data_IF_861796477338
#
_entry.id   IF_861796477338
#
_cell.length_a   1.000
_cell.length_b   1.000
_cell.length_c   1.000
_cell.angle_alpha   90.00
_cell.angle_beta   90.00
_cell.angle_gamma   90.00
#
_symmetry.space_group_name_H-M   'P 1'
#
loop_
_entity.id
_entity.type
_entity.pdbx_description
1 polymer ?
#
# COMPACT_ATOMS: atom_id res chain seq x y z
N UNK A 1 10.32 15.89 10.18
CA UNK A 1 9.42 14.87 9.32
C UNK A 1 9.52 15.10 7.10
N UNK A 2 8.84 16.53 7.23
CA UNK A 2 8.99 16.45 5.42
C UNK A 2 10.38 16.75 4.81
N UNK A 3 11.30 16.88 5.39
CA UNK A 3 12.29 17.24 4.34
C UNK A 3 13.14 15.71 4.71
N UNK A 4 13.45 15.00 4.65
CA UNK A 4 13.60 13.74 5.52
C UNK A 4 12.87 12.84 4.35
N UNK A 5 11.17 13.11 4.80
CA UNK A 5 10.43 12.33 3.65
C UNK A 5 10.78 12.54 1.92
N UNK A 6 10.74 13.91 1.93
CA UNK A 6 11.32 14.71 0.64
C UNK A 6 12.31 13.76 -0.59
N UNK A 7 13.25 14.26 0.69
CA UNK A 7 14.77 13.19 0.20
C UNK A 7 14.71 11.79 -0.23
N UNK A 8 13.83 11.13 0.87
CA UNK A 8 13.55 9.96 0.46
C UNK A 8 12.59 9.71 -0.98
N UNK A 9 11.48 10.18 -1.03
CA UNK A 9 10.87 10.53 -2.01
C UNK A 9 12.02 10.68 -3.35
N UNK A 10 12.96 11.69 -3.05
CA UNK A 10 13.86 11.90 -4.41
C UNK A 10 14.58 10.99 -4.67
N UNK A 11 15.17 10.04 -3.31
CA UNK A 11 16.04 9.27 -3.70
C UNK A 11 15.37 7.73 -4.57
N UNK A 12 14.15 7.69 -3.92
CA UNK A 12 12.92 6.51 -5.22
C UNK A 12 13.44 6.31 -6.31
N UNK A 13 13.89 7.15 -6.93
CA UNK A 13 14.38 7.39 -8.52
C UNK A 13 15.59 6.88 -9.05
N UNK A 14 16.42 7.02 -8.09
CA UNK A 14 17.83 6.70 -8.20
C UNK A 14 18.58 5.34 -7.52
N UNK A 15 17.83 4.90 -6.53
CA UNK A 15 18.56 3.81 -6.16
C UNK A 15 17.84 3.15 -4.91
N UNK A 16 16.85 1.64 -4.69
CA UNK A 16 15.93 0.93 -4.11
C UNK A 16 17.07 0.40 -2.57
N UNK A 17 18.12 -0.01 -3.40
CA UNK A 17 19.13 -0.30 -2.17
C UNK A 17 20.11 0.80 -1.31
N UNK A 18 19.85 0.07 -0.26
CA UNK A 18 20.67 1.79 1.03
C UNK A 18 21.48 0.55 1.53
N UNK A 19 22.59 1.20 2.05
CA UNK A 19 23.44 0.34 3.46
C UNK A 19 23.16 0.14 4.71
N UNK A 20 23.68 -0.65 5.40
CA UNK A 20 22.97 -1.14 6.69
C UNK A 20 23.50 -0.04 7.45
N UNK A 21 23.82 0.87 7.65
CA UNK A 21 23.28 2.63 8.31
C UNK A 21 22.34 3.25 8.19
N UNK A 22 22.33 3.09 7.18
CA UNK A 22 20.65 3.89 6.23
C UNK A 22 19.62 3.22 6.31
N UNK A 23 19.65 1.85 6.21
CA UNK A 23 18.46 0.99 6.90
C UNK A 23 17.72 1.05 8.14
N UNK A 24 18.98 0.84 9.06
CA UNK A 24 18.63 0.74 10.60
C UNK A 24 17.99 1.87 11.03
N UNK A 25 18.60 3.05 10.79
CA UNK A 25 18.23 4.73 10.52
C UNK A 25 16.93 4.90 10.12
N UNK A 26 16.19 4.10 9.08
CA UNK A 26 14.97 4.26 8.08
C UNK A 26 14.34 3.44 8.95
N UNK A 27 14.39 2.02 9.42
CA UNK A 27 13.42 1.23 10.42
C UNK A 27 13.30 2.18 11.79
N UNK A 28 14.38 2.71 12.63
CA UNK A 28 14.24 3.59 13.92
C UNK A 28 12.93 4.18 13.19
N UNK A 29 13.01 5.30 12.02
CA UNK A 29 12.67 6.72 11.98
C UNK A 29 11.02 6.44 11.62
N UNK A 30 10.81 5.18 10.78
CA UNK A 30 9.84 4.78 10.47
C UNK A 30 8.88 4.00 11.74
N UNK A 31 9.27 3.35 12.62
CA UNK A 31 9.22 2.92 13.70
C UNK A 31 8.17 4.15 14.39
N UNK A 32 8.80 5.42 14.51
CA UNK A 32 8.54 6.54 15.44
C UNK A 32 7.15 7.06 14.45
N UNK A 33 7.40 7.38 13.58
CA UNK A 33 6.68 7.62 12.52
C UNK A 33 5.40 7.11 12.45
N UNK A 34 5.56 5.92 12.52
CA UNK A 34 3.59 4.80 12.12
C UNK A 34 3.37 4.91 13.60
N UNK A 35 4.37 4.88 14.57
CA UNK A 35 3.50 5.08 16.03
C UNK A 35 2.76 6.47 15.89
N UNK A 36 3.34 7.44 15.37
CA UNK A 36 2.62 8.65 15.93
C UNK A 36 1.18 9.12 14.81
N UNK A 37 1.26 7.91 13.75
CA UNK A 37 0.39 8.35 13.06
C UNK A 37 -1.12 7.67 13.24
N UNK A 38 -0.63 6.52 14.58
CA UNK A 38 -1.72 5.90 14.72
C UNK A 38 -2.33 6.02 15.97
N UNK A 39 -1.60 6.91 16.78
CA UNK A 39 -2.01 7.82 17.67
C UNK A 39 -2.70 8.97 17.53
N UNK A 40 -2.63 9.69 16.09
CA UNK A 40 -3.31 10.90 15.91
C UNK A 40 -4.26 10.63 14.97
N UNK A 41 -4.21 9.11 14.37
CA UNK A 41 -5.40 8.69 13.51
C UNK A 41 -4.81 8.98 12.27
N UNK A 42 -3.54 9.56 11.89
CA UNK A 42 -3.27 10.36 10.55
C UNK A 42 -2.68 9.42 9.67
N UNK A 43 -3.50 8.79 9.10
CA UNK A 43 -3.42 6.92 7.57
C UNK A 43 -2.04 8.09 6.61
N UNK A 44 -2.72 9.05 5.87
CA UNK A 44 -1.85 9.41 4.62
C UNK A 44 0.01 9.21 5.23
N UNK A 45 0.09 10.00 5.78
CA UNK A 45 1.77 9.64 6.08
C UNK A 45 2.30 8.20 5.92
N UNK A 46 1.49 7.20 6.83
CA UNK A 46 1.54 5.43 7.26
C UNK A 46 1.42 4.89 6.27
N UNK A 47 0.28 5.70 5.06
CA UNK A 47 0.37 4.38 3.41
C UNK A 47 1.52 5.00 2.76
N UNK A 48 1.91 6.12 2.64
CA UNK A 48 3.32 6.29 2.45
C UNK A 48 4.24 5.91 2.60
N UNK A 49 4.21 5.57 3.63
CA UNK A 49 5.80 4.90 4.75
C UNK A 49 5.53 3.21 4.52
N UNK A 50 3.77 2.81 4.50
CA UNK A 50 3.91 1.11 3.88
C UNK A 50 4.35 1.17 2.60
N UNK A 51 4.44 2.12 1.51
CA UNK A 51 4.68 1.74 0.42
C UNK A 51 6.36 1.85 0.03
N UNK A 52 6.70 2.87 0.94
CA UNK A 52 8.63 2.74 1.79
C UNK A 52 8.86 1.34 1.71
N UNK A 53 8.48 0.65 2.79
CA UNK A 53 8.75 -0.50 3.36
C UNK A 53 8.95 -1.75 2.58
N UNK A 54 8.28 -1.67 1.24
CA UNK A 54 8.35 -2.80 -0.22
C UNK A 54 9.16 -2.25 -0.64
N UNK A 55 9.95 -0.80 -0.77
CA UNK A 55 10.71 -0.51 -2.28
C UNK A 55 12.02 -0.43 -1.41
N UNK A 56 12.58 -0.02 -0.16
CA UNK A 56 13.83 0.36 0.02
C UNK A 56 14.61 -1.22 0.87
N UNK A 57 15.33 -1.72 0.20
CA UNK A 57 16.53 -2.82 0.65
C UNK A 57 17.99 -3.24 0.59
N UNK A 58 17.94 -3.36 2.49
CA UNK A 58 19.62 -3.96 2.50
C UNK A 58 19.96 -5.09 1.33
N UNK A 59 20.81 -5.14 0.76
CA UNK A 59 21.42 -6.81 0.28
C UNK A 59 22.69 -6.84 0.70
N UNK A 60 22.45 -8.63 1.55
CA UNK A 60 23.42 -8.86 1.89
C UNK A 60 24.14 -10.19 0.96
N UNK A 61 25.20 -10.59 1.27
CA UNK A 61 25.53 -12.22 0.85
C UNK A 61 25.33 -13.18 1.68
N UNK A 62 24.55 -13.86 0.72
CA UNK A 62 24.95 -15.42 1.41
C UNK A 62 25.36 -16.55 1.49
N UNK A 63 25.92 -17.14 2.53
CA UNK A 63 27.10 -18.18 2.99
C UNK A 63 27.45 -18.89 1.18
N UNK A 64 26.48 -18.96 0.53
CA UNK A 64 26.48 -20.13 -0.31
C UNK A 64 26.62 -19.66 -1.76
N UNK A 65 26.85 -18.40 -1.85
CA UNK A 65 27.21 -17.44 -2.94
C UNK A 65 25.29 -17.40 -3.05
N UNK A 66 25.57 -16.13 -3.16
CA UNK A 66 24.10 -15.75 -3.45
C UNK A 66 24.09 -14.38 -2.58
N UNK A 67 22.92 -13.73 -3.29
CA UNK A 67 22.22 -12.55 -3.00
C UNK A 67 20.95 -12.38 -2.22
N UNK A 68 20.84 -11.88 -0.79
CA UNK A 68 19.70 -11.92 -0.50
C UNK A 68 19.08 -10.51 -0.07
N UNK A 69 17.81 -10.08 -0.01
CA UNK A 69 17.22 -8.63 0.49
C UNK A 69 16.33 -8.34 1.30
N UNK A 70 16.67 -8.09 2.55
CA UNK A 70 16.52 -7.70 3.36
C UNK A 70 15.03 -6.15 3.00
N UNK A 71 14.09 -6.21 2.92
CA UNK A 71 13.17 -5.38 2.71
C UNK A 71 13.03 -4.36 4.20
N UNK A 72 12.70 -3.36 4.14
CA UNK A 72 12.33 -2.41 5.10
C UNK A 72 10.95 -2.88 6.04
N UNK A 73 9.80 -3.56 5.24
CA UNK A 73 8.61 -4.52 5.62
C UNK A 73 8.71 -5.18 6.76
N UNK A 74 10.06 -6.22 6.38
CA UNK A 74 9.81 -7.72 7.48
C UNK A 74 11.02 -6.89 8.78
N UNK A 75 11.23 -5.86 9.21
CA UNK A 75 11.56 -5.11 10.16
C UNK A 75 10.44 -4.17 10.75
N UNK A 76 9.29 -3.82 10.28
CA UNK A 76 8.34 -3.48 10.64
C UNK A 76 7.19 -3.63 10.77
N UNK A 77 6.63 -5.07 10.51
CA UNK A 77 5.31 -5.84 10.68
C UNK A 77 5.15 -5.66 11.98
N UNK A 78 5.75 -5.48 12.89
CA UNK A 78 4.79 -5.80 14.17
C UNK A 78 4.47 -4.00 14.75
N UNK A 79 4.35 -3.30 13.63
CA UNK A 79 3.80 -2.20 14.20
C UNK A 79 1.94 -2.09 14.35
N UNK A 80 1.70 -1.42 15.29
CA UNK A 80 0.17 -1.88 15.71
C UNK A 80 -1.04 -1.42 13.97
N UNK A 81 0.43 0.14 13.93
CA UNK A 81 -1.03 0.83 12.86
C UNK A 81 -1.26 -0.61 11.37
N UNK A 82 -0.57 -1.17 11.32
CA UNK A 82 -1.30 -2.40 10.55
C UNK A 82 -2.31 -3.08 11.27
N UNK A 83 -2.36 -3.41 11.98
CA UNK A 83 -3.45 -4.05 12.94
C UNK A 83 -4.90 -3.01 13.04
N UNK A 84 -4.79 -1.90 12.52
CA UNK A 84 -5.95 -1.30 12.46
C UNK A 84 -6.30 -1.39 10.53
N UNK A 85 -8.04 -1.81 10.94
CA UNK A 85 -8.86 -1.69 9.77
C UNK A 85 -9.03 -0.21 9.75
N UNK A 86 -9.42 0.55 10.53
CA UNK A 86 -9.21 2.23 10.19
C UNK A 86 -8.43 2.39 9.01
N UNK A 87 -7.28 1.62 8.90
CA UNK A 87 -5.96 2.63 8.24
C UNK A 87 -6.18 1.75 7.15
N UNK A 88 -6.73 0.59 6.84
CA UNK A 88 -6.60 -0.08 5.59
C UNK A 88 -7.52 0.26 4.38
N UNK A 89 -8.72 0.55 5.44
CA UNK A 89 -9.90 1.82 4.50
C UNK A 89 -9.22 2.46 4.34
N UNK A 90 -8.99 3.01 5.08
CA UNK A 90 -8.55 4.90 4.27
C UNK A 90 -7.57 5.03 3.57
N UNK A 91 -6.16 4.42 3.73
CA UNK A 91 -5.06 3.78 2.81
C UNK A 91 -6.16 3.39 1.68
N UNK A 92 -7.11 2.31 1.82
CA UNK A 92 -7.93 2.40 0.11
C UNK A 92 -8.33 2.73 0.02
N UNK A 93 -9.30 3.70 0.25
CA UNK A 93 -9.84 4.77 -0.29
C UNK A 93 -9.42 5.45 -0.85
N UNK A 94 -8.16 6.31 0.04
CA UNK A 94 -7.12 6.90 -0.60
C UNK A 94 -6.45 7.01 -2.18
N UNK A 95 -6.18 5.03 -2.26
CA UNK A 95 -5.58 4.63 -3.23
C UNK A 95 -7.04 4.33 -4.32
N UNK A 96 -8.24 4.44 -4.56
CA UNK A 96 -8.88 4.13 -5.02
C UNK A 96 -9.04 5.69 -6.20
N UNK A 97 -9.10 6.48 -5.18
CA UNK A 97 -9.30 8.02 -5.30
C UNK A 97 -8.08 8.76 -6.18
N UNK A 98 -7.24 7.85 -5.96
CA UNK A 98 -5.75 8.24 -6.39
C UNK A 98 -5.77 7.89 -8.20
N UNK A 99 -6.17 6.93 -8.72
CA UNK A 99 -6.73 6.02 -9.98
C UNK A 99 -7.58 7.21 -10.67
N UNK A 100 -8.42 6.92 -9.67
CA UNK A 100 -10.01 7.73 -10.57
C UNK A 100 -9.39 9.28 -10.93
N UNK A 101 -8.68 9.82 -10.49
CA UNK A 101 -8.21 11.17 -10.79
C UNK A 101 -7.07 11.31 -11.67
N UNK A 102 -6.64 9.99 -12.34
CA UNK A 102 -6.01 9.57 -13.30
C UNK A 102 -6.90 9.20 -14.45
N UNK A 103 -7.57 9.16 -14.55
CA UNK A 103 -8.66 8.73 -15.69
C UNK A 103 -8.58 9.63 -16.89
N UNK A 104 -8.49 8.94 -18.16
CA UNK A 104 -8.59 10.09 -19.16
C UNK A 104 -9.91 10.70 -19.41
N UNK A 105 -10.01 12.01 -19.78
CA UNK A 105 -11.57 12.70 -20.05
C UNK A 105 -12.32 11.90 -21.40
N UNK A 106 -13.04 11.20 -21.54
CA UNK A 106 -13.71 10.60 -23.13
C UNK A 106 -13.66 11.48 -23.89
N UNK A 107 -13.56 11.40 -25.26
CA UNK A 107 -13.52 12.14 -26.36
C UNK A 107 -15.19 12.36 -27.16
N UNK A 108 -15.84 11.36 -26.97
CA UNK A 108 -16.94 11.23 -27.30
C UNK A 108 -18.30 11.08 -26.97
N UNK A 109 -19.38 11.58 -27.69
CA UNK A 109 -20.94 12.54 -27.17
C UNK A 109 -22.04 10.55 -27.04
N UNK A 110 -21.61 9.83 -26.35
CA UNK A 110 -22.80 8.46 -26.75
C UNK A 110 -22.79 7.97 -24.90
N UNK A 111 -23.98 8.78 -24.58
CA UNK A 111 -23.53 9.03 -22.69
C UNK A 111 -24.28 7.60 -21.99
N UNK A 112 -25.03 6.44 -22.97
CA UNK A 112 -25.38 4.97 -22.53
C UNK A 112 -24.11 4.61 -22.53
N UNK A 113 -22.77 4.36 -23.30
CA UNK A 113 -22.07 3.88 -23.72
C UNK A 113 -21.09 4.19 -22.81
N UNK A 114 -20.55 5.23 -22.71
CA UNK A 114 -19.69 5.85 -21.33
C UNK A 114 -20.27 5.26 -19.77
N UNK A 115 -21.46 5.19 -19.07
CA UNK A 115 -21.95 4.54 -17.88
C UNK A 115 -21.33 3.21 -17.99
N UNK A 116 -21.59 2.46 -18.87
CA UNK A 116 -20.78 1.01 -18.98
C UNK A 116 -19.43 0.60 -18.73
N UNK A 117 -18.49 1.28 -19.38
CA UNK A 117 -17.63 1.72 -18.91
C UNK A 117 -16.98 2.54 -18.29
N UNK A 118 -17.92 3.41 -17.48
CA UNK A 118 -17.23 3.93 -16.75
C UNK A 118 -17.67 3.25 -15.30
N UNK A 119 -18.22 2.26 -15.08
CA UNK A 119 -18.84 1.34 -14.27
C UNK A 119 -17.75 -0.03 -14.47
N UNK A 120 -17.51 -0.60 -15.20
CA UNK A 120 -16.24 -1.90 -15.84
C UNK A 120 -14.77 -1.04 -15.29
N UNK A 121 -14.46 0.57 -15.00
CA UNK A 121 -13.65 0.80 -14.92
C UNK A 121 -12.97 1.14 -13.05
N UNK A 122 -14.23 1.14 -12.55
CA UNK A 122 -14.34 1.65 -11.78
C UNK A 122 -14.14 -0.13 -10.92
N UNK A 123 -14.92 -0.78 -11.26
CA UNK A 123 -14.87 -2.39 -10.83
C UNK A 123 -13.25 -2.88 -11.10
N UNK A 124 -12.89 -3.03 -12.26
CA UNK A 124 -11.32 -3.15 -12.27
C UNK A 124 -10.20 -2.30 -11.25
N UNK A 125 -10.62 -1.08 -11.68
CA UNK A 125 -9.53 -0.07 -10.08
C UNK A 125 -9.73 -0.73 -8.97
N UNK A 126 -10.94 -1.16 -8.72
CA UNK A 126 -11.70 -1.54 -7.29
C UNK A 126 -10.79 -3.07 -7.14
N UNK A 127 -11.20 -3.85 -7.82
CA UNK A 127 -9.79 -5.44 -7.88
C UNK A 127 -8.48 -5.55 -7.94
N UNK A 128 -8.33 -4.49 -8.77
CA UNK A 128 -6.79 -4.10 -8.70
C UNK A 128 -6.06 -3.91 -7.50
N UNK A 129 -6.80 -2.68 -6.86
CA UNK A 129 -6.65 -2.66 -5.37
C UNK A 129 -6.64 -3.35 -4.40
N UNK A 130 -7.72 -4.61 -4.51
CA UNK A 130 -8.24 -5.28 -3.16
C UNK A 130 -7.27 -6.21 -3.15
N UNK A 131 -6.58 -6.90 -4.41
CA UNK A 131 -5.69 -8.01 -4.76
C UNK A 131 -4.32 -7.11 -4.18
N UNK A 132 -3.94 -5.87 -4.23
CA UNK A 132 -2.22 -5.10 -3.97
C UNK A 132 -2.82 -5.16 -2.13
N UNK A 133 -3.81 -4.54 -1.71
CA UNK A 133 -3.96 -4.14 -0.21
C UNK A 133 -4.21 -5.65 0.22
N UNK A 134 -4.77 -6.69 0.02
CA UNK A 134 -4.55 -8.42 0.79
C UNK A 134 -3.42 -8.41 0.51
N UNK A 135 -2.52 -8.61 -0.17
CA UNK A 135 -1.27 -9.12 -0.77
C UNK A 135 -0.10 -8.11 0.05
N UNK A 136 -0.39 -6.90 0.94
CA UNK A 136 0.25 -6.20 1.59
C UNK A 136 0.15 -6.21 2.94
N UNK A 137 -1.30 -6.72 3.10
CA UNK A 137 -2.03 -7.10 5.07
C UNK A 137 -1.13 -8.32 5.19
N UNK A 138 -0.98 -8.95 3.84
CA UNK A 138 -0.20 -10.85 4.33
C UNK A 138 1.01 -10.33 4.10
N UNK A 139 1.83 -9.82 3.73
CA UNK A 139 3.13 -9.49 3.90
C UNK A 139 3.50 -8.73 5.22
N UNK A 140 2.50 -7.67 6.09
CA UNK A 140 2.51 -7.76 7.59
C UNK A 140 2.20 -8.60 8.57
N UNK A 141 1.50 -9.89 7.64
CA UNK A 141 1.53 -10.97 8.62
C UNK A 141 0.11 -10.81 9.60
N UNK A 142 -1.01 -10.06 8.84
CA UNK A 142 -2.47 -10.03 9.16
C UNK A 142 -2.88 -11.44 8.92
N UNK A 143 -3.87 -11.61 10.16
CA UNK A 143 -4.51 -12.71 10.06
C UNK A 143 -5.05 -13.07 8.82
N UNK A 144 -6.09 -14.56 8.50
CA UNK A 144 -6.55 -15.04 7.37
C UNK A 144 -8.20 -14.14 7.38
N UNK A 145 -8.18 -13.86 8.69
CA UNK A 145 -9.66 -13.32 9.31
C UNK A 145 -9.87 -12.06 9.17
N UNK A 146 -8.33 -11.16 9.20
CA UNK A 146 -8.85 -10.21 8.87
C UNK A 146 -8.52 -9.39 7.48
N UNK A 147 -7.58 -10.13 6.98
CA UNK A 147 -7.70 -10.10 5.46
C UNK A 147 -9.11 -10.00 5.08
N UNK A 148 -10.05 -11.28 5.15
CA UNK A 148 -10.91 -11.25 4.34
C UNK A 148 -12.33 -10.53 4.99
N UNK A 149 -12.28 -10.33 5.97
CA UNK A 149 -13.01 -9.18 7.08
C UNK A 149 -13.05 -7.52 5.46
N UNK A 150 -11.84 -7.58 5.46
CA UNK A 150 -11.50 -6.36 4.88
C UNK A 150 -12.32 -6.22 3.39
N UNK A 151 -11.49 -7.63 2.98
CA UNK A 151 -12.03 -8.04 1.75
C UNK A 151 -13.47 -7.74 0.94
N UNK A 152 -14.27 -8.62 2.17
CA UNK A 152 -15.62 -8.54 2.27
C UNK A 152 -16.00 -7.37 2.01
N UNK A 153 -15.62 -6.33 3.09
CA UNK A 153 -16.13 -5.09 3.22
C UNK A 153 -15.86 -4.33 2.18
N UNK A 154 -14.81 -4.42 1.01
CA UNK A 154 -14.52 -3.44 0.88
C UNK A 154 -15.28 -3.93 -1.02
N UNK A 155 -15.27 -5.73 -0.87
CA UNK A 155 -16.46 -5.77 -2.36
C UNK A 155 -17.87 -5.17 -1.91
N UNK A 156 -18.70 -5.85 -1.00
CA UNK A 156 -19.85 -5.07 -1.05
C UNK A 156 -20.05 -3.76 -1.16
N UNK A 157 -19.17 -2.54 -0.64
CA UNK A 157 -18.91 -1.34 -0.68
C UNK A 157 -18.78 -0.57 -2.24
N UNK A 158 -18.06 -1.86 -2.80
CA UNK A 158 -17.91 -1.43 -4.44
C UNK A 158 -19.02 -2.11 -5.04
N UNK A 159 -20.19 -2.65 -4.82
CA UNK A 159 -20.98 -3.63 -5.12
C UNK A 159 -20.36 -4.32 -6.04
N UNK A 160 -19.08 -5.23 -6.09
CA UNK A 160 -18.54 -6.23 -7.11
C UNK A 160 -19.29 -7.43 -7.09
N UNK A 161 -19.68 -7.95 -8.09
CA UNK A 161 -20.39 -9.23 -8.19
C UNK A 161 -19.20 -10.48 -7.42
N UNK A 162 -20.43 -11.55 -6.48
CA UNK A 162 -20.16 -12.32 -5.58
C UNK A 162 -18.90 -13.17 -6.44
N UNK A 163 -19.12 -13.45 -7.73
CA UNK A 163 -18.47 -14.37 -8.40
C UNK A 163 -16.75 -14.21 -8.43
N UNK A 164 -16.27 -12.99 -8.51
CA UNK A 164 -14.73 -12.72 -8.61
C UNK A 164 -14.55 -12.89 -6.99
N UNK A 165 -15.02 -13.13 -5.81
CA UNK A 165 -14.45 -13.33 -4.48
C UNK A 165 -14.28 -14.85 -4.01
N UNK A 166 -14.53 -15.84 -4.90
CA UNK A 166 -13.86 -17.05 -4.55
C UNK A 166 -12.24 -17.41 -4.68
#
# INVERSE_FOLDING_TARGET
MTVLLYSMLKKRVNSKKVDEQIFFRLVQYFSVCLFECNEAEDYSPAKTLMNMCFTFYLQDQHPNGGTYKHFLYSYLRDQPVWQSLRFWNAAFFDAIQGERSRKPVPKNNEETDIRSDDKQFQENITFGQLGTFTCNMRAFGLSRELCMEFLRKQAIIANLNKEIMQ
#
